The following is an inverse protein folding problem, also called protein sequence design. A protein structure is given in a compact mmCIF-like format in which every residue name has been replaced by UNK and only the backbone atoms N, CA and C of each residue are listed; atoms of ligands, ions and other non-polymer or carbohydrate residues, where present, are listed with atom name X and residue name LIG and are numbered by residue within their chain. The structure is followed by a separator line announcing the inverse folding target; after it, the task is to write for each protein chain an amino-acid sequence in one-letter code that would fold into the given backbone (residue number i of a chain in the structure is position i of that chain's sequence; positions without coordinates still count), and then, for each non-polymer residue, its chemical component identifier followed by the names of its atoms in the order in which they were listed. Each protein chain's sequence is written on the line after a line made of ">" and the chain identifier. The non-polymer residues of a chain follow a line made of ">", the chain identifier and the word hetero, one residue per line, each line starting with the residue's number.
data_IF_810673352255
#
_entry.id   IF_810673352255
#
_cell.length_a   1.000
_cell.length_b   1.000
_cell.length_c   1.000
_cell.angle_alpha   90.00
_cell.angle_beta   90.00
_cell.angle_gamma   90.00
#
_symmetry.space_group_name_H-M   'P 1'
#
loop_
_entity.id
_entity.type
_entity.pdbx_description
1 polymer ?
#
# COMPACT_ATOMS: atom_id res chain seq x y z
N UNK A 1 -71.13 45.64 -27.56
CA UNK A 1 -69.65 44.94 -27.61
C UNK A 1 -68.76 45.65 -28.08
N UNK A 2 -67.32 46.10 -27.20
CA UNK A 2 -66.27 45.87 -27.92
C UNK A 2 -65.43 46.03 -26.62
N UNK A 3 -64.44 44.43 -26.68
CA UNK A 3 -63.76 44.05 -25.44
C UNK A 3 -62.50 44.37 -25.07
N UNK A 4 -62.53 44.75 -23.96
CA UNK A 4 -61.01 45.37 -23.12
C UNK A 4 -60.07 44.42 -23.43
N UNK A 5 -58.87 44.83 -23.63
CA UNK A 5 -58.03 43.49 -24.24
C UNK A 5 -56.97 43.26 -22.46
N UNK A 6 -57.02 41.63 -22.26
CA UNK A 6 -56.31 41.21 -20.92
C UNK A 6 -54.72 41.99 -20.55
N UNK A 7 -54.07 41.75 -19.48
CA UNK A 7 -52.72 41.88 -19.45
C UNK A 7 -51.82 40.82 -19.03
N UNK A 8 -51.29 40.36 -20.47
CA UNK A 8 -50.05 38.80 -19.78
C UNK A 8 -49.32 39.40 -18.86
N UNK A 9 -49.22 38.50 -17.97
CA UNK A 9 -48.22 38.69 -16.81
C UNK A 9 -46.61 37.97 -17.86
N UNK A 10 -45.74 38.38 -16.75
CA UNK A 10 -44.40 38.07 -17.41
C UNK A 10 -43.95 36.27 -16.78
N UNK A 11 -42.80 36.05 -17.34
CA UNK A 11 -42.46 34.74 -17.00
C UNK A 11 -41.88 34.61 -15.43
N UNK A 12 -42.15 33.91 -14.96
CA UNK A 12 -41.65 33.29 -13.52
C UNK A 12 -40.11 33.28 -13.62
N UNK A 13 -39.07 33.74 -13.01
CA UNK A 13 -38.47 33.22 -13.30
C UNK A 13 -38.02 32.27 -11.76
N UNK A 14 -37.80 31.07 -11.93
CA UNK A 14 -37.43 29.86 -11.79
C UNK A 14 -36.11 30.66 -10.16
N UNK A 15 -36.54 30.50 -8.98
CA UNK A 15 -35.74 30.33 -8.15
C UNK A 15 -34.44 29.91 -7.98
N UNK A 16 -33.48 30.16 -7.71
CA UNK A 16 -32.09 29.85 -7.15
C UNK A 16 -32.25 28.98 -6.00
N UNK A 17 -32.18 27.54 -5.72
CA UNK A 17 -32.28 27.49 -3.89
C UNK A 17 -31.37 28.42 -3.46
N UNK A 18 -31.96 28.95 -2.75
CA UNK A 18 -31.35 29.74 -1.03
C UNK A 18 -30.15 29.33 -0.76
N UNK A 19 -29.16 30.07 -0.44
CA UNK A 19 -28.40 29.60 0.35
C UNK A 19 -28.35 29.46 1.82
N UNK A 20 -28.38 28.24 2.33
CA UNK A 20 -28.37 28.15 3.59
C UNK A 20 -28.02 28.76 4.66
N UNK A 21 -28.47 30.06 5.32
CA UNK A 21 -27.89 30.90 6.27
C UNK A 21 -27.11 30.70 7.25
N UNK A 22 -26.08 31.15 6.68
CA UNK A 22 -24.43 30.82 7.69
C UNK A 22 -25.26 30.25 9.36
N UNK A 23 -25.76 30.83 10.00
CA UNK A 23 -26.44 30.46 11.19
C UNK A 23 -27.09 28.80 10.87
N UNK A 24 -27.66 28.31 9.88
CA UNK A 24 -27.95 27.08 10.24
C UNK A 24 -26.88 26.17 9.44
N UNK A 25 -25.53 26.53 8.89
CA UNK A 25 -24.58 25.67 8.85
C UNK A 25 -23.95 26.03 10.21
N UNK A 26 -23.90 26.47 11.05
CA UNK A 26 -22.93 26.82 12.34
C UNK A 26 -23.65 25.39 13.22
N UNK A 27 -25.13 25.84 13.20
CA UNK A 27 -26.13 24.90 13.95
C UNK A 27 -25.62 23.17 13.41
N UNK A 28 -25.96 23.16 12.50
CA UNK A 28 -25.18 21.79 11.49
C UNK A 28 -24.15 21.41 12.06
N UNK A 29 -23.13 22.05 12.19
CA UNK A 29 -21.59 21.64 12.13
C UNK A 29 -21.59 21.58 13.84
N UNK A 30 -22.72 22.49 15.09
CA UNK A 30 -22.60 21.83 15.85
C UNK A 30 -22.98 20.55 16.33
N UNK A 31 -24.50 19.91 15.90
CA UNK A 31 -24.97 19.18 15.81
C UNK A 31 -23.99 17.99 15.32
N UNK A 32 -23.12 17.94 13.98
CA UNK A 32 -22.29 17.08 13.74
C UNK A 32 -21.20 16.76 14.55
N UNK A 33 -20.67 17.98 14.99
CA UNK A 33 -19.53 17.29 16.39
C UNK A 33 -20.10 16.83 17.34
N UNK A 34 -21.29 17.20 17.69
CA UNK A 34 -21.31 16.43 19.17
C UNK A 34 -21.95 14.75 18.83
N UNK A 35 -22.20 14.55 17.41
CA UNK A 35 -22.78 13.56 16.81
C UNK A 35 -21.31 12.30 16.96
N UNK A 36 -20.28 13.20 16.49
CA UNK A 36 -18.87 12.58 16.11
C UNK A 36 -18.34 12.49 17.40
N UNK A 37 -18.31 13.34 18.47
CA UNK A 37 -18.14 12.78 19.52
C UNK A 37 -19.02 11.67 20.66
N UNK A 38 -20.07 11.43 20.70
CA UNK A 38 -21.18 10.88 20.48
C UNK A 38 -20.76 8.87 20.28
N UNK A 39 -20.28 9.10 19.12
CA UNK A 39 -19.78 7.82 18.39
C UNK A 39 -18.32 7.55 18.37
N UNK A 40 -17.19 8.46 18.74
CA UNK A 40 -16.10 8.25 19.29
C UNK A 40 -16.27 7.51 21.12
N UNK A 41 -17.32 8.08 21.26
CA UNK A 41 -17.46 7.60 22.85
C UNK A 41 -17.93 5.85 22.83
N UNK A 42 -19.15 5.85 21.68
CA UNK A 42 -19.49 4.25 21.65
C UNK A 42 -18.53 3.34 20.95
N UNK A 43 -17.75 4.26 20.23
CA UNK A 43 -16.65 2.88 19.59
C UNK A 43 -15.70 2.84 20.74
N UNK A 44 -15.14 3.67 21.69
CA UNK A 44 -14.10 3.47 23.19
C UNK A 44 -14.69 2.21 23.83
N UNK A 45 -16.00 2.72 24.07
CA UNK A 45 -17.01 1.85 25.18
C UNK A 45 -17.15 0.18 24.24
N UNK A 46 -16.82 0.17 22.98
CA UNK A 46 -16.69 -1.16 22.50
C UNK A 46 -15.73 -1.82 22.10
N UNK A 47 -14.40 -0.75 22.10
CA UNK A 47 -13.02 -1.26 22.28
C UNK A 47 -12.80 -1.46 23.79
N UNK A 48 -13.35 -1.07 24.73
CA UNK A 48 -13.03 -1.23 26.03
C UNK A 48 -14.34 -2.92 26.44
N UNK A 49 -14.91 -2.89 26.05
CA UNK A 49 -16.20 -4.40 26.38
C UNK A 49 -15.50 -5.58 25.60
N UNK A 50 -14.79 -5.27 24.25
CA UNK A 50 -14.56 -6.14 23.68
C UNK A 50 -12.81 -6.74 24.17
N UNK A 51 -11.94 -5.67 24.83
CA UNK A 51 -10.88 -6.05 25.64
C UNK A 51 -11.39 -6.46 27.39
N UNK A 52 -12.32 -5.84 27.36
CA UNK A 52 -12.66 -7.10 28.89
C UNK A 52 -13.09 -8.32 28.64
N UNK A 53 -14.02 -8.48 27.36
CA UNK A 53 -14.12 -9.77 26.93
C UNK A 53 -13.66 -10.77 26.56
N UNK A 54 -11.86 -10.00 26.44
CA UNK A 54 -11.00 -10.90 25.99
C UNK A 54 -9.47 -10.80 26.87
N UNK A 55 -10.06 -10.66 27.92
CA UNK A 55 -9.53 -10.91 29.52
C UNK A 55 -7.75 -10.82 29.33
N UNK A 56 -7.18 -9.18 29.09
CA UNK A 56 -5.67 -8.94 29.50
C UNK A 56 -5.72 -7.43 29.30
N UNK A 57 -5.16 -7.16 30.59
CA UNK A 57 -5.13 -5.53 31.03
C UNK A 57 -3.49 -4.75 29.74
N UNK A 58 -3.14 -3.92 29.20
CA UNK A 58 -2.38 -3.76 27.88
C UNK A 58 -1.46 -3.15 29.04
N UNK A 59 0.07 -3.38 28.84
CA UNK A 59 0.93 -3.26 29.19
C UNK A 59 1.43 -2.05 28.36
N UNK A 60 2.32 -1.25 28.24
CA UNK A 60 2.90 -0.06 27.32
C UNK A 60 3.84 -0.54 26.69
N UNK A 61 4.02 -1.86 25.77
CA UNK A 61 4.96 -2.79 25.36
C UNK A 61 4.52 -3.94 24.44
N UNK A 62 4.62 -3.26 22.64
CA UNK A 62 4.16 -4.26 21.74
C UNK A 62 4.73 -5.88 22.09
N UNK A 63 3.89 -6.67 22.92
CA UNK A 63 3.77 -7.87 22.93
C UNK A 63 4.20 -8.44 21.45
N UNK A 64 4.80 -9.56 21.69
CA UNK A 64 5.34 -10.14 19.67
C UNK A 64 3.68 -10.90 20.01
N UNK A 65 3.39 -10.33 19.23
CA UNK A 65 1.68 -11.54 18.32
C UNK A 65 2.10 -12.88 18.60
N UNK A 66 2.00 -13.75 19.16
CA UNK A 66 1.49 -14.95 18.88
C UNK A 66 2.24 -15.40 18.02
N UNK A 67 3.37 -16.35 18.17
CA UNK A 67 4.39 -17.11 16.71
C UNK A 67 3.39 -17.37 15.73
N UNK A 68 4.10 -17.39 14.66
CA UNK A 68 3.08 -17.57 12.94
C UNK A 68 2.18 -19.41 13.56
N UNK A 69 1.40 -19.53 12.82
CA UNK A 69 0.89 -21.21 12.87
C UNK A 69 2.01 -21.76 11.81
N UNK A 70 2.09 -23.05 11.79
CA UNK A 70 2.93 -23.62 10.79
C UNK A 70 2.43 -23.28 9.03
N UNK A 71 1.05 -23.23 8.77
CA UNK A 71 0.34 -23.03 7.85
C UNK A 71 0.23 -21.17 7.41
N UNK A 72 0.69 -20.34 8.02
CA UNK A 72 1.12 -18.82 7.82
C UNK A 72 2.72 -19.33 7.73
N UNK A 73 3.51 -19.77 7.86
CA UNK A 73 4.91 -20.14 8.11
C UNK A 73 5.01 -20.27 6.92
N UNK A 74 4.55 -21.53 5.94
CA UNK A 74 4.25 -21.40 4.91
C UNK A 74 3.91 -20.89 3.78
N UNK A 75 2.73 -20.24 4.03
CA UNK A 75 2.21 -19.26 2.79
C UNK A 75 2.90 -18.16 3.14
N UNK A 76 3.94 -17.76 4.05
CA UNK A 76 4.80 -16.68 3.93
C UNK A 76 6.02 -17.24 3.10
N UNK A 77 6.64 -18.33 3.52
CA UNK A 77 7.73 -18.86 2.13
C UNK A 77 7.40 -18.89 0.83
N UNK A 78 5.81 -19.61 0.12
CA UNK A 78 5.18 -19.95 -0.72
C UNK A 78 5.30 -18.12 -1.28
N UNK A 79 4.86 -17.11 -0.55
CA UNK A 79 5.07 -16.14 -1.26
C UNK A 79 6.15 -15.40 -1.21
N UNK A 80 6.93 -15.58 -0.77
CA UNK A 80 8.84 -15.24 -0.84
C UNK A 80 8.91 -15.45 -2.01
N UNK A 81 9.12 -17.07 -1.88
CA UNK A 81 9.29 -18.02 -3.39
C UNK A 81 8.88 -16.82 -4.65
N UNK A 82 7.71 -16.72 -4.61
CA UNK A 82 6.16 -16.08 -5.50
C UNK A 82 7.05 -15.19 -6.22
N UNK A 83 7.51 -14.20 -5.41
CA UNK A 83 8.14 -12.66 -5.30
C UNK A 83 9.48 -12.71 -6.22
N UNK A 84 10.25 -13.72 -5.57
CA UNK A 84 11.90 -13.87 -6.26
C UNK A 84 11.59 -14.43 -7.42
N UNK A 85 10.67 -15.33 -7.64
CA UNK A 85 10.43 -15.88 -9.12
C UNK A 85 10.02 -14.80 -9.85
N UNK A 86 9.02 -13.47 -9.59
CA UNK A 86 8.68 -13.01 -10.21
C UNK A 86 9.58 -11.67 -10.64
N UNK A 87 10.14 -11.45 -10.06
CA UNK A 87 11.26 -10.13 -9.51
C UNK A 87 12.62 -10.17 -9.46
N UNK A 88 13.17 -11.85 -9.05
CA UNK A 88 14.46 -11.70 -9.36
C UNK A 88 14.64 -12.67 -10.83
N UNK A 89 13.96 -13.13 -11.86
CA UNK A 89 14.53 -13.61 -12.64
C UNK A 89 14.81 -13.03 -13.59
N UNK A 90 15.92 -14.50 -14.22
CA UNK A 90 16.65 -14.00 -15.36
C UNK A 90 15.50 -13.40 -16.56
N UNK A 91 16.25 -12.27 -17.73
CA UNK A 91 15.52 -12.25 -18.51
C UNK A 91 16.26 -12.82 -19.78
N UNK A 92 15.60 -13.01 -21.16
CA UNK A 92 16.07 -13.76 -22.09
C UNK A 92 17.14 -13.28 -22.46
N UNK A 93 17.98 -12.17 -22.23
CA UNK A 93 19.39 -11.91 -21.84
C UNK A 93 20.77 -12.67 -21.19
N UNK A 94 19.54 -13.31 -19.82
CA UNK A 94 20.68 -13.78 -18.55
C UNK A 94 20.86 -13.22 -17.66
N UNK A 95 19.99 -11.68 -17.35
CA UNK A 95 20.49 -10.80 -16.46
C UNK A 95 19.23 -10.51 -15.77
N UNK A 96 19.21 -10.52 -14.26
CA UNK A 96 18.36 -10.53 -13.39
C UNK A 96 18.76 -8.79 -12.75
N UNK A 97 17.83 -7.87 -12.49
CA UNK A 97 18.63 -6.52 -12.15
C UNK A 97 17.35 -6.41 -11.00
N UNK A 98 17.51 -5.46 -10.02
CA UNK A 98 16.52 -4.89 -8.99
C UNK A 98 15.52 -4.30 -10.05
N UNK A 99 14.45 -3.54 -9.30
CA UNK A 99 13.72 -2.62 -9.96
C UNK A 99 14.24 -1.76 -10.28
N UNK A 100 15.20 -1.14 -9.26
CA UNK A 100 15.95 0.07 -9.01
C UNK A 100 17.37 0.41 -10.05
N UNK A 101 18.22 -0.90 -9.81
CA UNK A 101 19.15 -0.60 -10.66
C UNK A 101 18.76 -0.65 -12.40
N UNK A 102 17.31 -1.25 -12.79
CA UNK A 102 17.29 -1.27 -14.31
C UNK A 102 16.82 -0.32 -14.58
N UNK A 103 15.68 1.08 -13.40
CA UNK A 103 15.45 1.95 -13.65
C UNK A 103 16.64 3.02 -14.30
N UNK A 104 17.65 2.91 -13.13
CA UNK A 104 18.72 3.64 -13.37
C UNK A 104 19.62 3.06 -14.48
N UNK A 105 19.62 1.97 -15.26
CA UNK A 105 20.35 1.28 -16.11
C UNK A 105 22.00 1.85 -15.79
N UNK A 106 22.27 1.14 -14.39
CA UNK A 106 23.18 1.07 -13.74
C UNK A 106 24.26 -0.20 -14.21
N UNK A 107 25.61 -0.16 -13.83
CA UNK A 107 26.15 -1.06 -14.32
C UNK A 107 26.32 -2.20 -13.35
N UNK A 108 26.47 -3.32 -14.30
CA UNK A 108 25.81 -4.73 -13.18
C UNK A 108 27.42 -5.29 -12.93
N UNK A 109 27.11 -5.74 -11.67
CA UNK A 109 28.03 -6.18 -10.44
C UNK A 109 28.60 -7.65 -11.70
N UNK A 110 27.93 -8.40 -11.94
CA UNK A 110 28.24 -9.68 -12.72
C UNK A 110 27.65 -10.02 -14.04
N UNK A 111 28.46 -10.43 -14.88
CA UNK A 111 27.99 -10.84 -16.15
C UNK A 111 26.69 -11.65 -16.18
N UNK A 112 25.71 -11.90 -17.33
CA UNK A 112 24.64 -12.70 -17.64
C UNK A 112 24.86 -13.86 -17.44
N UNK A 113 24.02 -14.38 -16.16
CA UNK A 113 24.17 -15.95 -15.69
C UNK A 113 25.05 -16.22 -14.91
N UNK A 114 25.96 -15.22 -14.64
CA UNK A 114 27.19 -15.24 -13.88
C UNK A 114 27.26 -14.73 -12.88
N UNK A 115 25.76 -14.18 -11.99
CA UNK A 115 25.30 -14.07 -10.79
C UNK A 115 25.56 -15.21 -9.81
N UNK A 116 26.02 -14.98 -8.36
CA UNK A 116 25.98 -16.01 -7.32
C UNK A 116 24.49 -16.71 -7.11
N UNK A 117 24.38 -17.77 -6.51
CA UNK A 117 23.00 -17.94 -5.86
C UNK A 117 22.99 -17.03 -4.53
N UNK A 118 21.99 -16.20 -4.77
CA UNK A 118 21.11 -15.25 -3.38
C UNK A 118 21.37 -14.07 -3.88
N UNK A 119 21.60 -13.71 -5.64
CA UNK A 119 22.33 -12.29 -5.85
C UNK A 119 21.09 -12.20 -7.53
N UNK A 120 21.55 -10.95 -7.66
CA UNK A 120 21.02 -10.63 -8.74
C UNK A 120 22.13 -10.00 -10.03
N UNK A 121 22.23 -10.20 -11.27
CA UNK A 121 23.36 -9.09 -11.76
C UNK A 121 23.81 -7.56 -11.16
N UNK A 122 23.04 -7.41 -10.80
CA UNK A 122 23.56 -5.51 -10.28
C UNK A 122 24.12 -5.75 -9.00
N UNK A 123 24.53 -6.87 -8.62
CA UNK A 123 25.18 -7.20 -7.03
C UNK A 123 24.20 -7.23 -5.78
N UNK A 124 22.92 -7.09 -5.86
CA UNK A 124 22.23 -6.98 -4.67
C UNK A 124 21.54 -8.71 -4.50
N UNK A 125 21.26 -8.58 -2.89
CA UNK A 125 20.43 -9.73 -2.89
C UNK A 125 18.86 -9.59 -3.40
N UNK A 126 18.54 -11.03 -3.08
CA UNK A 126 17.18 -11.24 -3.32
C UNK A 126 16.19 -10.14 -1.75
N UNK A 127 17.02 -10.59 -0.80
CA UNK A 127 16.16 -9.65 0.32
C UNK A 127 16.51 -8.07 -0.20
N UNK A 128 17.49 -7.80 -0.81
CA UNK A 128 17.69 -5.96 -1.04
C UNK A 128 16.50 -6.09 -1.93
N UNK A 129 16.42 -6.77 -3.22
CA UNK A 129 15.65 -6.34 -4.23
C UNK A 129 13.98 -6.57 -4.16
N UNK A 130 13.40 -7.51 -3.22
CA UNK A 130 12.00 -7.88 -2.45
C UNK A 130 12.06 -6.42 -2.12
N UNK A 131 12.75 -6.16 -0.95
CA UNK A 131 12.91 -4.97 0.29
C UNK A 131 12.99 -3.67 -0.44
N UNK A 132 13.57 -3.25 -1.33
CA UNK A 132 13.52 -2.95 -2.52
C UNK A 132 12.07 -2.03 -2.91
N UNK A 133 11.58 -3.44 -3.34
CA UNK A 133 9.92 -3.39 -4.30
C UNK A 133 9.18 -3.08 -2.89
N UNK A 134 8.98 -3.81 -1.83
CA UNK A 134 8.03 -3.49 -1.49
C UNK A 134 7.96 -1.85 -1.09
N UNK A 135 8.96 -1.28 -0.73
CA UNK A 135 9.36 1.02 -0.32
C UNK A 135 8.46 1.35 -1.48
N UNK A 136 8.93 1.25 -2.87
CA UNK A 136 8.40 1.25 -3.74
C UNK A 136 6.70 0.94 -4.25
N UNK A 137 6.37 -0.22 -3.97
CA UNK A 137 4.81 -0.21 -3.99
C UNK A 137 4.03 0.90 -2.96
N UNK A 138 4.75 1.16 -1.87
CA UNK A 138 4.45 1.97 -0.11
C UNK A 138 4.97 3.05 -0.79
N UNK A 139 4.97 3.44 -1.42
CA UNK A 139 5.64 5.01 -1.70
C UNK A 139 6.94 5.79 -0.93
N UNK A 140 7.72 5.02 -0.52
CA UNK A 140 8.59 5.25 0.26
C UNK A 140 10.03 4.87 -0.71
N UNK A 141 10.27 6.37 -0.99
CA UNK A 141 11.39 6.44 -2.13
C UNK A 141 11.23 5.49 -3.25
N UNK A 142 10.31 5.14 -4.21
CA UNK A 142 10.46 4.66 -5.51
C UNK A 142 10.74 5.46 -6.15
N UNK A 143 12.01 5.59 -7.14
CA UNK A 143 12.41 6.19 -8.43
C UNK A 143 11.91 5.95 -9.80
N UNK A 144 10.48 5.27 -9.74
CA UNK A 144 9.56 5.12 -10.93
C UNK A 144 9.59 6.68 -11.46
N UNK A 145 9.69 7.02 -12.88
CA UNK A 145 9.44 8.45 -13.40
C UNK A 145 7.61 8.40 -13.02
N UNK A 146 7.90 9.85 -12.21
CA UNK A 146 6.46 10.60 -11.55
C UNK A 146 6.02 10.11 -10.62
N UNK A 147 6.95 9.77 -9.37
CA UNK A 147 7.17 9.24 -7.93
C UNK A 147 7.73 10.85 -7.24
N UNK A 148 7.73 11.29 -6.28
CA UNK A 148 8.21 12.67 -5.88
C UNK A 148 9.03 12.16 -5.00
N UNK A 149 9.18 11.23 -4.47
CA UNK A 149 9.47 10.83 -2.50
C UNK A 149 11.35 9.68 -3.34
N UNK A 150 12.62 9.95 -3.61
CA UNK A 150 13.89 9.69 -3.79
C UNK A 150 14.40 9.34 -2.87
N UNK A 151 14.77 8.08 -2.46
CA UNK A 151 15.04 7.50 -1.06
C UNK A 151 16.49 7.89 -1.54
N UNK A 152 17.51 8.25 -1.17
CA UNK A 152 18.98 8.16 -1.26
C UNK A 152 19.41 6.07 -1.05
N UNK A 153 20.06 6.16 -2.47
CA UNK A 153 20.70 5.26 -2.60
C UNK A 153 21.35 4.23 -1.08
N UNK A 154 22.27 5.04 -1.05
CA UNK A 154 23.28 4.92 0.04
C UNK A 154 22.44 4.47 1.68
N UNK A 155 21.14 5.03 1.86
CA UNK A 155 20.73 4.93 3.17
C UNK A 155 19.67 3.21 3.17
N UNK A 156 19.75 3.10 1.97
CA UNK A 156 18.54 1.74 1.36
C UNK A 156 19.19 0.49 2.17
N UNK A 157 20.40 0.30 2.27
CA UNK A 157 20.83 -1.32 2.53
C UNK A 157 21.11 -0.89 4.42
N UNK A 158 21.71 0.24 4.63
CA UNK A 158 21.72 0.45 6.34
C UNK A 158 20.28 0.33 6.74
N UNK A 159 19.26 0.71 5.93
CA UNK A 159 17.84 0.40 6.45
C UNK A 159 17.16 -0.57 6.65
N UNK A 160 17.57 -1.00 5.65
CA UNK A 160 16.92 -3.04 5.62
C UNK A 160 17.81 -3.43 6.97
N UNK A 161 19.39 -3.42 7.03
CA UNK A 161 19.67 -3.80 8.12
C UNK A 161 19.78 -3.75 9.28
N UNK A 162 19.20 -2.13 9.31
CA UNK A 162 18.81 -1.92 10.99
C UNK A 162 17.26 -2.34 10.89
N UNK A 163 16.38 -2.55 9.96
CA UNK A 163 15.03 -3.31 10.34
C UNK A 163 14.96 -4.75 10.85
N UNK A 164 16.17 -5.72 10.18
CA UNK A 164 16.28 -6.66 10.25
C UNK A 164 16.87 -6.88 11.73
N UNK A 165 17.91 -5.73 12.12
CA UNK A 165 18.62 -6.45 13.45
C UNK A 165 17.47 -5.76 14.94
N UNK A 166 16.35 -4.58 14.35
CA UNK A 166 16.09 -4.25 15.33
C UNK A 166 14.42 -4.42 15.50
N UNK A 167 13.79 -4.72 14.09
CA UNK A 167 12.68 -5.40 14.33
C UNK A 167 12.41 -6.66 13.80
N UNK A 168 12.99 -7.39 13.44
CA UNK A 168 13.22 -8.85 12.58
C UNK A 168 12.65 -8.75 11.28
N UNK A 169 12.64 -7.75 10.86
CA UNK A 169 12.06 -7.40 9.11
C UNK A 169 12.54 -8.34 8.49
N UNK A 170 11.21 -9.05 7.86
CA UNK A 170 11.27 -9.80 6.71
C UNK A 170 10.56 -9.49 5.51
N UNK A 171 10.67 -9.79 4.23
CA UNK A 171 9.80 -9.93 3.03
C UNK A 171 8.62 -9.71 3.37
N UNK A 172 7.32 -9.35 3.40
CA UNK A 172 5.78 -9.40 3.61
C UNK A 172 5.92 -8.26 4.63
N UNK A 173 6.49 -7.95 5.69
CA UNK A 173 6.03 -7.34 6.67
C UNK A 173 4.88 -6.05 6.61
N UNK A 174 5.32 -5.42 5.63
CA UNK A 174 4.59 -4.09 5.32
C UNK A 174 3.20 -4.57 4.58
N UNK A 175 2.85 -5.85 4.55
CA UNK A 175 1.79 -5.91 3.42
C UNK A 175 0.99 -6.83 4.76
N UNK A 176 1.03 -6.74 6.18
CA UNK A 176 0.45 -7.54 7.10
C UNK A 176 -0.43 -6.18 7.92
N UNK A 177 -1.12 -7.23 8.54
CA UNK A 177 -2.80 -6.52 9.24
C UNK A 177 -2.18 -6.42 10.70
N UNK A 178 -1.90 -4.79 11.06
CA UNK A 178 -0.82 -5.04 12.70
C UNK A 178 -1.66 -5.34 13.66
N UNK A 179 -3.21 -5.73 13.56
CA UNK A 179 -3.91 -5.99 14.52
C UNK A 179 -4.18 -7.59 14.41
N UNK A 180 -4.58 -8.25 13.55
CA UNK A 180 -4.46 -9.67 13.22
C UNK A 180 -3.35 -10.63 12.84
N UNK A 181 -2.35 -9.58 12.23
CA UNK A 181 -1.12 -10.45 11.83
C UNK A 181 -1.40 -11.25 10.73
N UNK A 182 -2.24 -10.99 9.94
CA UNK A 182 -2.52 -11.99 8.49
C UNK A 182 -2.04 -11.22 7.72
N UNK A 183 -2.05 -11.01 6.54
CA UNK A 183 -2.00 -10.80 5.35
C UNK A 183 -2.74 -9.33 5.06
N UNK A 184 -2.55 -8.40 4.32
CA UNK A 184 -3.66 -7.57 3.38
C UNK A 184 -4.76 -8.22 2.37
N UNK A 185 -5.25 -7.63 2.32
CA UNK A 185 -6.23 -8.61 1.40
C UNK A 185 -5.65 -8.52 -0.20
N UNK A 186 -5.08 -9.83 -0.95
CA UNK A 186 -4.59 -9.74 -1.76
C UNK A 186 -3.22 -9.90 -1.98
N UNK A 187 -2.68 -10.24 -0.95
CA UNK A 187 -1.23 -10.27 -0.29
C UNK A 187 -0.66 -11.53 -0.17
N UNK A 188 -1.55 -12.52 0.05
CA UNK A 188 -1.01 -13.66 0.34
C UNK A 188 -0.40 -14.55 -0.88
N UNK A 189 0.10 -15.75 -0.50
CA UNK A 189 0.99 -16.37 -1.53
C UNK A 189 0.25 -17.12 -2.92
N UNK A 190 -1.16 -16.83 -2.11
CA UNK A 190 -1.94 -17.64 -3.68
C UNK A 190 -2.01 -16.85 -4.35
N UNK A 191 -2.11 -14.97 -4.05
CA UNK A 191 -2.05 -14.19 -5.10
C UNK A 191 -1.06 -13.56 -5.91
N UNK A 192 0.38 -14.24 -5.19
CA UNK A 192 1.93 -14.17 -5.79
C UNK A 192 1.98 -14.74 -6.94
N UNK A 193 2.07 -16.43 -6.49
CA UNK A 193 1.70 -17.31 -7.05
C UNK A 193 0.92 -16.99 -8.38
N UNK A 194 -0.91 -16.55 -8.46
CA UNK A 194 -1.58 -15.99 -9.42
C UNK A 194 -0.46 -15.56 -10.81
N UNK A 195 0.52 -14.23 -9.76
CA UNK A 195 1.08 -13.35 -10.80
C UNK A 195 2.08 -14.25 -11.53
N UNK A 196 2.94 -15.02 -10.96
CA UNK A 196 3.67 -15.87 -11.50
C UNK A 196 3.18 -16.46 -12.61
N UNK A 197 2.01 -17.46 -12.57
CA UNK A 197 1.64 -18.48 -13.43
C UNK A 197 0.91 -17.73 -14.69
N UNK A 198 0.49 -16.20 -14.33
CA UNK A 198 -0.12 -15.32 -14.87
C UNK A 198 0.94 -14.78 -16.28
N UNK A 199 2.46 -15.69 -15.97
CA UNK A 199 3.38 -14.80 -16.63
C UNK A 199 3.29 -13.32 -16.62
N UNK A 200 3.01 -12.74 -15.84
CA UNK A 200 2.53 -10.96 -15.71
C UNK A 200 4.41 -10.91 -15.00
N UNK A 201 5.10 -10.27 -16.71
CA UNK A 201 6.48 -9.93 -16.51
C UNK A 201 6.36 -8.22 -15.41
N UNK A 202 6.80 -8.05 -14.33
CA UNK A 202 6.98 -6.75 -13.41
C UNK A 202 7.23 -5.51 -14.23
N UNK A 203 8.27 -5.57 -15.09
CA UNK A 203 8.31 -4.82 -15.86
C UNK A 203 7.43 -4.42 -17.01
N UNK A 204 6.39 -5.01 -17.65
CA UNK A 204 5.56 -4.89 -18.54
C UNK A 204 4.06 -3.75 -17.96
N UNK A 205 4.07 -4.24 -16.31
CA UNK A 205 2.88 -3.87 -16.00
C UNK A 205 3.20 -2.02 -15.90
N UNK A 206 4.19 -1.67 -15.52
CA UNK A 206 4.38 -0.55 -15.42
C UNK A 206 4.78 0.53 -16.56
N UNK A 207 5.17 -0.31 -17.42
CA UNK A 207 5.29 0.81 -19.19
C UNK A 207 3.95 0.75 -19.97
N UNK A 208 3.19 0.22 -18.96
CA UNK A 208 1.94 -0.36 -19.74
C UNK A 208 0.64 0.95 -19.62
N UNK A 209 0.91 1.74 -18.07
CA UNK A 209 0.41 2.71 -17.35
C UNK A 209 0.76 4.02 -17.91
N UNK A 210 1.77 4.00 -17.74
CA UNK A 210 2.45 4.86 -18.67
C UNK A 210 1.96 5.82 -19.91
N UNK A 211 1.56 5.28 -20.74
CA UNK A 211 0.91 5.15 -21.71
C UNK A 211 -0.72 5.64 -21.74
N UNK A 212 -1.30 5.78 -20.75
CA UNK A 212 -2.34 5.62 -20.62
C UNK A 212 -2.98 7.40 -19.88
N UNK A 213 -2.20 7.45 -19.66
CA UNK A 213 -2.23 8.80 -18.90
C UNK A 213 -1.51 10.18 -19.46
#
# INVERSE_FOLDING_TARGET
>A
MVISPAATPAPTLVGRPARPSRDRMEDEIRRLNQRVRELELELISKELKDEVSRGGFPSPLPTPAAAPSSAFQENWQARTDARVKLLCSLNRAGNALCAWHDSRRERRAYPPRMAPPGYLNCGCTFDEALFEESLARHGVGSYLPGESVRMDPALRNPLLKLLQQRYHYRDGDFEREPVTGNWIEGEGASFWEGKVTAGVSYSRKYRGEERRS
#
